data_IF_121392460001
#
_entry.id   IF_121392460001
#
_cell.length_a   1.000
_cell.length_b   1.000
_cell.length_c   1.000
_cell.angle_alpha   90.00
_cell.angle_beta   90.00
_cell.angle_gamma   90.00
#
_symmetry.space_group_name_H-M   'P 1'
#
loop_
_entity.id
_entity.type
_entity.pdbx_description
1 polymer ?
#
# COMPACT_ATOMS: atom_id res chain seq x y z
N UNK A 1 -0.10 -8.07 20.23
CA UNK A 1 -1.40 -8.51 19.93
C UNK A 1 -2.02 -6.70 19.92
N UNK A 2 -2.69 -6.56 19.04
CA UNK A 2 -3.30 -4.80 19.06
C UNK A 2 -4.75 -5.20 19.57
N UNK A 3 -5.37 -3.58 19.62
CA UNK A 3 -7.23 -3.27 19.70
C UNK A 3 -7.64 -2.95 18.99
N UNK A 4 -7.10 -2.75 17.65
CA UNK A 4 -7.20 -2.24 16.40
C UNK A 4 -8.19 -3.74 15.85
N UNK A 5 -9.32 -3.60 15.18
CA UNK A 5 -9.81 -4.32 14.28
C UNK A 5 -9.30 -5.21 12.96
N UNK A 6 -8.76 -6.23 13.19
CA UNK A 6 -7.71 -6.94 12.22
C UNK A 6 -8.95 -7.87 11.12
N UNK A 7 -9.19 -7.12 10.13
CA UNK A 7 -10.14 -8.09 8.68
C UNK A 7 -9.80 -8.11 7.73
N UNK A 8 -9.87 -9.46 7.24
CA UNK A 8 -9.36 -9.69 5.84
C UNK A 8 -10.99 -9.05 4.87
N UNK A 9 -10.56 -7.84 3.77
CA UNK A 9 -11.83 -7.19 2.94
C UNK A 9 -12.03 -8.55 2.14
N UNK A 10 -13.65 -8.81 2.00
CA UNK A 10 -14.09 -9.26 1.48
C UNK A 10 -15.34 -8.90 0.33
N UNK A 11 -15.89 -7.89 0.60
CA UNK A 11 -16.55 -7.47 -0.41
C UNK A 11 -15.98 -5.82 0.01
N UNK A 12 -17.18 -5.11 -0.69
CA UNK A 12 -16.87 -3.45 -0.44
C UNK A 12 -16.36 -2.82 0.67
N UNK A 13 -15.96 -2.29 1.44
CA UNK A 13 -15.56 -2.04 2.65
C UNK A 13 -14.91 -0.23 3.19
N UNK A 14 -15.47 0.21 3.52
CA UNK A 14 -15.58 1.52 4.18
C UNK A 14 -14.62 1.68 4.69
N UNK A 15 -13.01 2.24 4.83
CA UNK A 15 -12.22 3.04 5.57
C UNK A 15 -12.83 3.48 6.79
N UNK A 16 -12.57 3.21 8.02
CA UNK A 16 -12.97 3.76 9.74
C UNK A 16 -12.03 3.84 10.38
N UNK A 17 -11.62 4.41 10.97
CA UNK A 17 -10.65 4.77 12.06
C UNK A 17 -10.66 3.18 13.16
N UNK A 18 -9.05 2.84 13.60
CA UNK A 18 -9.12 1.81 14.32
C UNK A 18 -9.21 0.26 13.99
N UNK A 19 -9.24 0.02 12.11
CA UNK A 19 -9.58 -0.89 11.84
C UNK A 19 -8.20 -0.99 10.91
N UNK A 20 -7.16 -2.28 10.91
CA UNK A 20 -6.74 -3.29 9.90
C UNK A 20 -7.34 -3.89 9.03
N UNK A 21 -7.41 -3.40 7.12
CA UNK A 21 -7.91 -3.89 6.27
C UNK A 21 -6.56 -4.59 6.03
N UNK A 22 -6.86 -6.42 5.74
CA UNK A 22 -5.84 -7.20 4.79
C UNK A 22 -6.49 -7.66 3.64
N UNK A 23 -5.83 -7.29 2.92
CA UNK A 23 -6.22 -7.69 1.33
C UNK A 23 -6.04 -9.52 1.25
N UNK A 24 -7.24 -10.13 0.51
CA UNK A 24 -7.15 -11.34 0.38
C UNK A 24 -6.22 -11.69 -0.68
N UNK A 25 -5.89 -13.50 -0.80
CA UNK A 25 -4.34 -14.20 -1.40
C UNK A 25 -5.61 -13.56 -2.66
N UNK A 26 -4.60 -13.59 -3.87
CA UNK A 26 -4.84 -13.87 -5.37
C UNK A 26 -5.85 -12.51 -5.56
N UNK A 27 -6.12 -11.35 -4.94
CA UNK A 27 -6.79 -10.20 -5.12
C UNK A 27 -5.23 -8.95 -5.66
N UNK A 28 -6.32 -8.04 -6.21
CA UNK A 28 -5.68 -6.46 -6.04
C UNK A 28 -6.69 -5.80 -5.16
N UNK A 29 -6.15 -4.74 -3.95
CA UNK A 29 -7.20 -3.94 -4.25
C UNK A 29 -7.02 -2.74 -4.32
N UNK A 30 -7.51 -1.68 -4.30
CA UNK A 30 -7.92 -0.20 -4.34
C UNK A 30 -8.81 0.38 -3.12
N UNK A 31 -8.85 1.93 -3.27
CA UNK A 31 -9.35 2.35 -2.51
C UNK A 31 -10.57 3.88 -3.50
N UNK A 32 -11.23 3.97 -3.24
CA UNK A 32 -11.85 4.93 -4.02
C UNK A 32 -13.44 5.67 -3.31
N UNK A 33 -13.22 6.63 -2.93
CA UNK A 33 -14.29 7.15 -2.21
C UNK A 33 -14.48 7.21 -0.76
N UNK A 34 -13.00 6.80 -0.30
CA UNK A 34 -12.91 6.24 1.15
C UNK A 34 -13.44 5.03 1.24
N UNK A 35 -13.56 4.03 0.00
CA UNK A 35 -14.34 2.08 0.10
C UNK A 35 -13.07 1.76 -0.66
N UNK A 36 -12.97 0.43 0.22
CA UNK A 36 -11.74 -0.42 -0.56
C UNK A 36 -12.57 -1.54 -1.34
N UNK A 37 -11.92 -1.52 -2.54
CA UNK A 37 -12.70 -2.09 -3.68
C UNK A 37 -11.50 -3.28 -3.83
N UNK A 38 -12.06 -4.83 -3.90
CA UNK A 38 -11.37 -5.73 -4.37
C UNK A 38 -11.36 -6.08 -6.05
N UNK A 39 -10.43 -6.07 -6.68
CA UNK A 39 -9.79 -6.67 -8.20
C UNK A 39 -9.56 -7.66 -8.42
N UNK A 40 -10.14 -8.35 -9.50
CA UNK A 40 -9.37 -9.60 -9.97
C UNK A 40 -7.74 -9.54 -10.40
N UNK A 41 -6.85 -10.38 -10.00
CA UNK A 41 -5.53 -10.16 -10.08
C UNK A 41 -5.41 -10.78 -11.67
N UNK A 42 -4.67 -9.59 -12.64
CA UNK A 42 -4.28 -10.25 -13.59
C UNK A 42 -3.31 -11.37 -13.82
N UNK A 43 -3.49 -12.17 -14.58
CA UNK A 43 -2.34 -13.49 -14.58
C UNK A 43 -2.07 -13.21 -15.11
N UNK A 44 -1.28 -12.01 -15.35
CA UNK A 44 0.46 -12.30 -16.35
C UNK A 44 0.72 -11.05 -15.59
N UNK A 45 1.98 -10.54 -16.42
CA UNK A 45 3.03 -9.62 -15.66
C UNK A 45 3.81 -9.69 -14.23
N UNK A 46 4.36 -8.71 -13.89
CA UNK A 46 4.45 -8.72 -12.33
C UNK A 46 3.56 -8.09 -11.43
N UNK A 47 3.41 -8.40 -10.53
CA UNK A 47 2.44 -8.11 -9.73
C UNK A 47 3.08 -7.24 -8.96
N UNK A 48 2.52 -5.97 -9.20
CA UNK A 48 2.09 -4.39 -8.56
C UNK A 48 1.61 -4.44 -7.76
N UNK A 49 0.85 -5.10 -6.71
CA UNK A 49 -0.60 -4.78 -5.88
C UNK A 49 -0.38 -3.64 -4.94
N UNK A 50 1.36 -3.33 -4.50
CA UNK A 50 1.25 -2.52 -3.78
C UNK A 50 1.28 -0.91 -4.36
N UNK A 51 2.16 -1.09 -5.72
CA UNK A 51 1.84 0.14 -6.18
C UNK A 51 0.62 0.34 -6.52
N UNK A 52 -0.15 -0.61 -7.15
CA UNK A 52 -1.74 -0.23 -7.27
C UNK A 52 -2.46 0.19 -6.45
N UNK A 53 -2.32 -0.38 -5.16
CA UNK A 53 -3.26 0.52 -3.99
C UNK A 53 -2.77 1.66 -3.96
N UNK A 54 -1.52 2.07 -3.58
CA UNK A 54 -0.74 3.44 -3.18
C UNK A 54 -1.27 4.19 -4.33
N UNK A 55 -1.01 4.06 -5.83
CA UNK A 55 -1.46 4.91 -6.49
C UNK A 55 -2.87 5.27 -6.01
N UNK A 56 -4.24 4.22 -6.28
CA UNK A 56 -5.22 5.08 -6.24
C UNK A 56 -5.68 5.38 -4.22
N UNK A 57 -4.91 4.94 -3.27
CA UNK A 57 -4.57 5.72 -2.20
C UNK A 57 -4.37 7.85 -2.63
N UNK A 58 -3.57 7.61 -2.88
CA UNK A 58 -2.62 9.23 -3.71
C UNK A 58 -3.99 9.92 -4.07
N UNK A 59 -4.62 9.39 -4.72
CA UNK A 59 -5.44 9.86 -6.09
C UNK A 59 -6.87 10.21 -4.96
N UNK A 60 -7.03 9.04 -4.43
CA UNK A 60 -8.59 9.73 -3.32
C UNK A 60 -8.31 10.57 -1.81
N UNK A 61 -6.90 10.15 -1.16
CA UNK A 61 -6.44 10.59 0.32
C UNK A 61 -5.86 12.07 -0.05
N UNK A 62 -4.91 12.03 -1.31
CA UNK A 62 -4.31 13.02 -1.28
C UNK A 62 -2.80 13.18 0.00
N UNK A 63 -3.16 14.56 0.22
CA UNK A 63 -1.75 14.86 1.10
C UNK A 63 -2.45 14.18 2.37
N UNK A 64 -3.44 13.42 2.80
CA UNK A 64 -3.99 12.62 3.66
C UNK A 64 -3.61 10.91 4.38
N UNK A 65 -2.92 10.96 2.72
CA UNK A 65 -2.34 9.43 2.80
C UNK A 65 -1.42 9.41 3.16
N UNK A 66 -0.87 8.47 4.17
CA UNK A 66 0.46 7.99 4.68
C UNK A 66 0.78 6.30 3.56
N UNK A 67 2.16 6.73 3.39
CA UNK A 67 2.64 5.22 2.61
C UNK A 67 3.56 4.68 3.43
N UNK A 68 3.54 3.49 4.13
CA UNK A 68 5.02 2.59 4.62
C UNK A 68 5.05 1.28 3.70
N UNK A 69 6.93 1.04 3.24
CA UNK A 69 6.99 0.13 2.49
C UNK A 69 8.16 -0.38 3.99
N UNK A 70 8.13 -1.73 4.05
CA UNK A 70 8.53 -2.73 5.16
C UNK A 70 9.40 -3.73 4.17
N UNK A 71 10.11 -4.38 4.87
CA UNK A 71 11.27 -5.20 4.68
C UNK A 71 10.28 -6.59 3.83
N UNK A 72 11.02 -6.69 2.88
CA UNK A 72 10.55 -7.15 1.53
C UNK A 72 11.80 -7.56 0.57
N UNK A 73 11.53 -8.60 -0.66
CA UNK A 73 12.12 -9.07 -1.86
C UNK A 73 12.34 -8.09 -2.68
N UNK A 74 10.96 -7.19 -3.09
CA UNK A 74 10.78 -7.14 -4.52
C UNK A 74 11.52 -5.45 -4.56
N UNK A 75 10.22 -4.42 -5.45
CA UNK A 75 10.53 -3.38 -5.66
C UNK A 75 8.90 -2.75 -6.05
N UNK A 76 8.07 -3.35 -5.29
CA UNK A 76 6.50 -3.48 -5.20
C UNK A 76 6.49 -2.43 -4.08
N UNK A 77 5.63 -1.37 -4.51
CA UNK A 77 5.27 0.37 -3.47
C UNK A 77 6.34 1.14 -3.37
N UNK A 78 7.56 0.79 -4.07
CA UNK A 78 8.37 2.28 -4.63
C UNK A 78 7.94 2.85 -5.66
N UNK A 79 6.77 2.92 -6.48
CA UNK A 79 6.26 3.71 -7.49
C UNK A 79 4.95 4.56 -6.98
N UNK A 80 4.69 3.60 -5.96
CA UNK A 80 3.11 3.91 -4.99
C UNK A 80 3.72 4.90 -4.64
N UNK A 81 4.92 4.81 -3.53
CA UNK A 81 5.12 6.14 -2.76
C UNK A 81 5.78 7.25 -3.27
N UNK A 82 6.68 7.27 -4.63
CA UNK A 82 6.11 8.39 -5.07
C UNK A 82 5.16 9.17 -5.71
N UNK A 83 3.77 8.54 -6.20
CA UNK A 83 2.48 8.75 -6.39
C UNK A 83 1.94 9.82 -4.61
N UNK A 84 2.42 8.66 -4.01
CA UNK A 84 1.77 9.33 -2.27
C UNK A 84 2.90 10.61 -2.17
N UNK A 85 3.94 11.02 -2.34
CA UNK A 85 4.59 12.21 -2.11
C UNK A 85 4.03 13.15 -2.98
N UNK A 86 4.03 12.68 -4.53
CA UNK A 86 3.44 13.94 -5.55
C UNK A 86 2.08 14.30 -5.02
N UNK A 87 0.72 13.70 -4.42
CA UNK A 87 -0.25 14.14 -4.02
C UNK A 87 -0.15 15.14 -2.50
N UNK A 88 1.07 15.15 -2.02
CA UNK A 88 1.22 15.85 -0.81
C UNK A 88 1.22 14.98 0.05
N UNK A 89 1.45 13.77 0.09
CA UNK A 89 1.21 12.30 1.62
C UNK A 89 2.31 12.53 2.23
N UNK A 90 2.81 11.33 2.99
CA UNK A 90 3.50 11.45 4.12
C UNK A 90 4.23 9.75 3.40
N UNK A 91 5.68 9.52 3.35
CA UNK A 91 6.19 8.26 3.03
C UNK A 91 7.34 7.70 4.14
N UNK A 92 7.17 6.82 4.62
CA UNK A 92 8.15 5.80 5.14
C UNK A 92 8.94 4.60 4.73
N UNK A 93 9.89 4.38 4.95
CA UNK A 93 10.35 3.14 4.46
C UNK A 93 11.11 2.39 5.73
N UNK A 94 11.15 1.54 5.77
CA UNK A 94 12.22 0.55 6.91
C UNK A 94 13.26 0.94 6.46
N UNK A 95 14.20 0.91 7.86
CA UNK A 95 15.51 1.14 8.06
C UNK A 95 16.37 0.07 7.63
N UNK A 96 17.78 -0.05 8.25
CA UNK A 96 18.47 -1.17 8.91
C UNK A 96 17.85 -2.87 9.41
N UNK A 97 16.69 -2.20 10.11
CA UNK A 97 16.09 -3.39 10.78
C UNK A 97 14.79 -4.35 9.74
N UNK A 98 15.54 -4.08 8.37
CA UNK A 98 14.66 -5.18 7.69
C UNK A 98 15.34 -6.21 7.24
N UNK A 99 14.58 -7.71 7.83
CA UNK A 99 15.31 -8.70 7.52
C UNK A 99 15.80 -8.56 5.80
N UNK A 100 14.66 -8.33 5.20
CA UNK A 100 15.18 -8.61 3.46
C UNK A 100 14.62 -6.80 3.15
N UNK A 101 16.26 -6.45 2.69
CA UNK A 101 16.29 -5.21 2.54
C UNK A 101 16.36 -4.50 0.70
N UNK A 102 15.97 -5.14 0.05
CA UNK A 102 15.97 -4.71 -1.13
C UNK A 102 14.47 -4.04 -1.70
N UNK A 103 13.12 -4.13 -1.11
CA UNK A 103 12.02 -3.40 -1.13
C UNK A 103 12.29 -1.63 -0.59
N UNK A 104 12.60 -1.56 0.90
CA UNK A 104 12.58 -0.58 1.70
C UNK A 104 13.80 0.46 0.69
N UNK A 105 15.09 0.04 0.50
CA UNK A 105 16.20 -0.09 -0.24
C UNK A 105 15.54 0.85 -1.32
N UNK A 106 14.75 0.08 -2.54
CA UNK A 106 14.50 0.46 -3.63
C UNK A 106 13.21 1.91 -3.14
N UNK A 107 12.40 2.06 -2.40
CA UNK A 107 11.77 3.02 -1.94
C UNK A 107 12.40 4.05 -1.50
N UNK A 108 13.57 3.80 -0.52
CA UNK A 108 14.76 5.21 -0.34
C UNK A 108 15.05 5.83 -1.27
N UNK A 109 15.61 4.81 -2.32
CA UNK A 109 16.57 5.52 -3.80
C UNK A 109 15.51 6.12 -4.64
N UNK A 110 14.12 5.85 -4.80
CA UNK A 110 13.24 6.55 -5.60
C UNK A 110 13.16 8.15 -4.45
N UNK A 111 13.26 7.96 -3.36
CA UNK A 111 12.71 9.33 -2.64
C UNK A 111 13.34 10.33 -3.16
N UNK A 112 13.48 11.60 -4.13
CA UNK A 112 13.97 12.56 -4.55
C UNK A 112 13.25 14.03 -3.71
#
# INVERSE_FOLDING_TARGET
>A
MTRMTVMEVRDESSVRPNHVFVIPPGRNMIISGGTLQLLPRESSGLHRSIDYFFRSLAEDQGHKAIGVVLSGTATDGTLGLEEIKAAGGITFAQNDTAQHDSMPRSAIAADR
#
